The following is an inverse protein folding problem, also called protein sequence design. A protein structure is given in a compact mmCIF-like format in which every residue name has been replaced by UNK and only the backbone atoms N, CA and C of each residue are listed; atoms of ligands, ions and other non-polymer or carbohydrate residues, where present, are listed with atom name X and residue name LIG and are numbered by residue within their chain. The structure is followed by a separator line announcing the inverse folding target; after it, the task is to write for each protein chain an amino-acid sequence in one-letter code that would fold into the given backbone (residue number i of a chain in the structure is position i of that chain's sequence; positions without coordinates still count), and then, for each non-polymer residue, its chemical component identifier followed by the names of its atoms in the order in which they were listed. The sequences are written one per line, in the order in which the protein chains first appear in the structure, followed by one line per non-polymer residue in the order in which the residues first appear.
data_IF_305328659518
#
_entry.id   IF_305328659518
#
_cell.length_a   1.000
_cell.length_b   1.000
_cell.length_c   1.000
_cell.angle_alpha   90.00
_cell.angle_beta   90.00
_cell.angle_gamma   90.00
#
_symmetry.space_group_name_H-M   'P 1'
#
loop_
_entity.id
_entity.type
_entity.pdbx_description
1 polymer ?
#
# COMPACT_ATOMS: atom_id res chain seq x y z
N UNK A 1 -37.35 46.62 1.32
CA UNK A 1 -36.46 45.84 2.48
C UNK A 1 -36.34 44.66 2.90
N UNK A 2 -37.48 43.80 2.01
CA UNK A 2 -37.08 42.25 2.04
C UNK A 2 -35.70 41.72 0.70
N UNK A 3 -35.47 42.50 0.00
CA UNK A 3 -34.50 42.20 -1.27
C UNK A 3 -32.90 42.60 -0.31
N UNK A 4 -32.81 43.16 0.44
CA UNK A 4 -31.49 43.09 0.89
C UNK A 4 -30.84 42.35 2.00
N UNK A 5 -31.81 42.08 2.61
CA UNK A 5 -31.90 40.33 3.78
C UNK A 5 -31.08 39.00 2.73
N UNK A 6 -32.42 39.05 1.85
CA UNK A 6 -32.58 38.17 0.90
C UNK A 6 -30.54 37.67 0.79
N UNK A 7 -30.05 39.03 -0.07
CA UNK A 7 -28.96 39.18 -0.47
C UNK A 7 -28.01 38.90 0.32
N UNK A 8 -27.85 39.09 1.46
CA UNK A 8 -26.85 38.92 2.77
C UNK A 8 -26.95 37.57 2.90
N UNK A 9 -27.57 36.83 3.40
CA UNK A 9 -28.17 35.40 3.71
C UNK A 9 -27.20 34.53 2.24
N UNK A 10 -27.30 34.97 1.14
CA UNK A 10 -27.44 34.53 0.30
C UNK A 10 -25.10 34.67 0.11
N UNK A 11 -25.26 35.80 0.71
CA UNK A 11 -23.55 36.20 0.46
C UNK A 11 -22.65 34.97 1.78
N UNK A 12 -23.28 35.00 3.19
CA UNK A 12 -23.36 33.83 4.01
C UNK A 12 -23.08 32.42 3.54
N UNK A 13 -24.29 32.23 2.95
CA UNK A 13 -24.32 30.94 2.60
C UNK A 13 -23.03 30.81 1.71
N UNK A 14 -22.70 31.49 0.48
CA UNK A 14 -21.60 31.52 -0.17
C UNK A 14 -20.22 31.73 0.71
N UNK A 15 -19.88 31.62 1.60
CA UNK A 15 -19.07 31.97 2.48
C UNK A 15 -18.82 30.92 3.29
N UNK A 16 -19.57 30.09 3.58
CA UNK A 16 -19.77 28.81 4.60
C UNK A 16 -19.45 28.17 3.17
N UNK A 17 -20.25 27.71 2.20
CA UNK A 17 -19.88 27.00 1.44
C UNK A 17 -18.07 27.00 0.35
N UNK A 18 -17.78 28.03 0.73
CA UNK A 18 -16.29 28.47 0.37
C UNK A 18 -15.54 27.86 1.40
N UNK A 19 -16.15 28.27 2.68
CA UNK A 19 -14.78 27.58 3.94
C UNK A 19 -14.95 26.35 4.00
N UNK A 20 -15.99 25.41 3.70
CA UNK A 20 -16.65 24.00 3.70
C UNK A 20 -15.63 23.55 2.63
N UNK A 21 -15.82 24.21 1.35
CA UNK A 21 -14.75 23.50 0.42
C UNK A 21 -13.30 23.94 0.42
N UNK A 22 -12.95 25.23 0.98
CA UNK A 22 -11.53 25.13 1.62
C UNK A 22 -10.99 24.32 2.64
N UNK A 23 -12.08 24.18 3.43
CA UNK A 23 -11.69 23.05 4.77
C UNK A 23 -11.31 21.90 4.25
N UNK A 24 -11.96 21.43 3.14
CA UNK A 24 -12.02 20.11 2.54
C UNK A 24 -10.78 19.85 1.41
N UNK A 25 -10.51 21.28 0.73
CA UNK A 25 -9.05 21.42 0.07
C UNK A 25 -7.94 21.71 0.99
N UNK A 26 -8.03 21.97 2.25
CA UNK A 26 -7.28 22.45 3.29
C UNK A 26 -6.92 20.79 4.40
N UNK A 27 -8.08 20.04 4.52
CA UNK A 27 -8.08 18.72 5.37
C UNK A 27 -7.79 17.81 4.11
N UNK A 28 -8.29 18.05 2.62
CA UNK A 28 -8.49 17.04 1.44
C UNK A 28 -7.29 17.17 0.34
N UNK A 29 -6.41 18.00 0.86
CA UNK A 29 -5.37 18.55 -0.28
C UNK A 29 -3.85 17.93 0.24
N UNK A 30 -3.94 17.15 0.76
CA UNK A 30 -2.39 16.20 1.38
C UNK A 30 -2.91 14.84 1.68
N UNK A 31 -3.80 13.98 1.26
CA UNK A 31 -3.91 12.98 1.62
C UNK A 31 -4.16 11.97 0.19
N UNK A 32 -2.95 12.66 -0.70
CA UNK A 32 -1.69 11.52 -1.53
C UNK A 32 -1.36 11.41 -0.67
N UNK A 33 -1.41 9.56 -0.47
CA UNK A 33 -0.86 9.28 0.94
C UNK A 33 0.45 8.92 0.45
N UNK A 34 1.27 9.40 1.30
CA UNK A 34 2.94 9.43 1.00
C UNK A 34 2.97 8.68 1.54
N UNK A 35 4.50 7.43 0.45
CA UNK A 35 5.01 6.08 0.91
C UNK A 35 5.98 6.69 2.09
N UNK A 36 5.40 6.05 2.99
CA UNK A 36 6.10 6.20 4.67
C UNK A 36 7.49 4.86 4.77
N UNK A 37 8.46 5.97 4.98
CA UNK A 37 9.60 4.34 4.89
C UNK A 37 10.00 3.91 6.02
N UNK A 38 10.82 2.27 5.81
CA UNK A 38 10.61 1.18 7.03
C UNK A 38 11.88 1.25 7.20
N UNK A 39 12.61 1.91 8.10
CA UNK A 39 14.14 1.92 8.27
C UNK A 39 14.85 1.08 8.94
N UNK A 40 14.12 0.65 10.35
CA UNK A 40 14.37 -0.85 11.03
C UNK A 40 13.74 -1.46 11.65
N UNK A 41 13.60 -2.22 12.39
CA UNK A 41 13.14 -3.13 12.84
C UNK A 41 12.03 -2.42 14.04
N UNK A 42 12.15 -1.27 14.52
CA UNK A 42 11.84 -0.43 15.28
C UNK A 42 10.15 0.10 14.25
N UNK A 43 10.64 0.43 13.06
CA UNK A 43 9.13 0.82 12.09
C UNK A 43 8.59 -0.12 11.39
N UNK A 44 9.22 -1.38 11.45
CA UNK A 44 8.42 -2.31 10.99
C UNK A 44 7.29 -2.91 12.22
N UNK A 45 7.94 -2.85 13.73
CA UNK A 45 7.24 -3.11 14.85
C UNK A 45 5.93 -2.34 14.90
N UNK A 46 5.90 -1.21 14.77
CA UNK A 46 5.09 0.07 14.42
C UNK A 46 4.05 -0.26 13.67
N UNK A 47 4.54 -0.56 12.29
CA UNK A 47 3.66 -1.23 11.21
C UNK A 47 2.52 -2.08 11.84
N UNK A 48 3.29 -3.54 12.00
CA UNK A 48 3.01 -5.04 12.76
C UNK A 48 2.05 -4.45 13.55
N UNK A 49 1.86 -3.95 15.12
CA UNK A 49 0.94 -3.20 15.78
C UNK A 49 0.16 -2.28 15.13
N UNK A 50 0.19 -1.51 14.18
CA UNK A 50 -0.97 -0.77 13.75
C UNK A 50 -1.94 -1.56 12.92
N UNK A 51 -1.35 -2.35 12.05
CA UNK A 51 -2.15 -3.41 11.00
C UNK A 51 -2.51 -5.04 11.48
N UNK A 52 -2.24 -4.68 12.79
CA UNK A 52 -2.42 -5.90 13.85
C UNK A 52 -1.87 -7.17 13.55
N UNK A 53 -0.91 -7.07 12.73
CA UNK A 53 0.14 -8.28 12.54
C UNK A 53 -0.54 -9.08 11.41
N UNK A 54 -1.28 -8.31 10.23
CA UNK A 54 -1.48 -8.77 9.06
C UNK A 54 -2.94 -9.92 9.25
N UNK A 55 -3.13 -10.03 11.02
CA UNK A 55 -3.97 -10.89 10.89
C UNK A 55 -5.61 -10.85 10.33
N UNK A 56 -5.79 -12.00 10.03
CA UNK A 56 -6.89 -11.79 9.15
C UNK A 56 -7.25 -11.14 8.04
N UNK A 57 -6.49 -10.78 7.24
CA UNK A 57 -5.92 -10.07 6.20
C UNK A 57 -5.79 -11.53 5.38
N UNK A 58 -5.25 -10.67 4.21
CA UNK A 58 -5.26 -11.36 2.56
C UNK A 58 -3.94 -10.27 1.82
N UNK A 59 -3.24 -11.06 1.28
CA UNK A 59 -2.78 -10.84 0.26
C UNK A 59 -3.56 -10.79 -1.37
N UNK A 60 -4.17 -9.61 -1.39
CA UNK A 60 -4.71 -8.96 -2.47
C UNK A 60 -4.59 -9.19 -4.47
N UNK A 61 -3.16 -8.22 -4.02
CA UNK A 61 -2.71 -8.04 -5.48
C UNK A 61 -1.06 -8.33 -5.16
N UNK A 62 -0.40 -8.68 -5.92
CA UNK A 62 1.49 -8.41 -6.06
C UNK A 62 1.72 -7.82 -7.16
N UNK A 63 2.15 -6.56 -7.88
CA UNK A 63 2.49 -5.88 -8.79
C UNK A 63 4.04 -5.56 -8.26
N UNK A 64 4.96 -6.25 -9.44
CA UNK A 64 6.01 -6.05 -10.36
C UNK A 64 6.70 -5.26 -11.65
N UNK A 65 7.30 -4.51 -11.31
CA UNK A 65 8.01 -3.73 -12.71
C UNK A 65 9.31 -3.81 -12.66
N UNK A 66 9.69 -4.20 -13.04
CA UNK A 66 11.53 -4.84 -13.92
C UNK A 66 12.21 -3.59 -14.45
N UNK A 67 11.84 -2.74 -15.18
CA UNK A 67 11.70 -1.48 -16.05
C UNK A 67 12.61 -1.82 -16.84
N UNK A 68 13.41 -3.07 -17.14
CA UNK A 68 13.40 -3.05 -18.69
C UNK A 68 12.78 -2.83 -19.70
N UNK A 69 12.55 -2.16 -21.06
CA UNK A 69 11.71 -1.65 -21.56
C UNK A 69 12.38 -1.71 -22.97
N UNK A 70 12.27 -2.11 -24.05
CA UNK A 70 12.02 -1.71 -25.90
C UNK A 70 11.54 -0.45 -26.23
N UNK A 71 12.47 0.51 -26.74
CA UNK A 71 12.56 1.25 -26.98
C UNK A 71 11.82 1.34 -28.44
N UNK A 72 11.05 2.41 -29.42
CA UNK A 72 10.73 2.54 -30.64
C UNK A 72 11.33 1.93 -31.62
N UNK A 73 12.93 2.33 -31.54
CA UNK A 73 13.65 1.34 -32.69
C UNK A 73 14.22 0.01 -32.26
N UNK A 74 13.10 -0.77 -31.80
CA UNK A 74 13.06 -2.00 -31.13
C UNK A 74 14.83 -2.16 -30.31
N UNK A 75 15.49 -1.09 -29.76
CA UNK A 75 16.83 -1.70 -28.84
C UNK A 75 16.31 -1.74 -27.57
N UNK A 76 16.86 -2.39 -26.65
CA UNK A 76 17.07 -2.91 -25.38
C UNK A 76 17.45 -1.99 -24.31
N UNK A 77 16.55 -1.67 -23.15
CA UNK A 77 16.99 -0.35 -22.11
C UNK A 77 16.95 -1.78 -20.84
N UNK A 78 18.07 -0.93 -20.05
CA UNK A 78 18.21 -1.44 -18.73
C UNK A 78 18.35 -0.50 -17.93
N UNK A 79 17.29 -0.57 -16.32
CA UNK A 79 17.25 -0.09 -15.49
C UNK A 79 17.55 -0.59 -14.13
N UNK A 80 18.10 -1.74 -14.35
CA UNK A 80 18.31 -2.27 -13.42
C UNK A 80 17.75 -2.59 -11.62
N UNK A 81 16.08 -1.50 -11.95
CA UNK A 81 15.72 -0.87 -10.77
C UNK A 81 14.31 -2.35 -10.34
N UNK A 82 14.32 -2.93 -10.14
CA UNK A 82 13.06 -3.66 -9.58
C UNK A 82 12.44 -3.43 -8.54
N UNK A 83 11.11 -3.15 -8.49
CA UNK A 83 10.16 -2.60 -7.76
C UNK A 83 8.81 -3.99 -7.58
N UNK A 84 9.07 -3.81 -6.28
CA UNK A 84 7.00 -4.93 -6.11
C UNK A 84 6.46 -4.22 -4.91
N UNK A 85 4.98 -3.96 -5.12
CA UNK A 85 4.25 -3.56 -4.67
C UNK A 85 3.36 -4.77 -3.73
N UNK A 86 2.76 -4.84 -3.04
CA UNK A 86 2.11 -5.90 -2.27
C UNK A 86 0.88 -4.79 -1.44
N UNK A 87 -0.72 -5.44 -1.97
CA UNK A 87 -1.63 -4.88 -1.57
C UNK A 87 -2.37 -5.88 -0.44
N UNK A 88 -2.49 -5.36 0.88
CA UNK A 88 -3.14 -6.04 1.66
C UNK A 88 -4.76 -5.73 1.47
N UNK A 89 -5.46 -6.50 2.32
CA UNK A 89 -6.60 -6.20 3.03
C UNK A 89 -6.74 -7.23 3.75
N UNK A 90 -7.25 -6.03 5.25
CA UNK A 90 -7.74 -7.31 6.57
C UNK A 90 -9.33 -6.82 6.83
N UNK A 91 -10.30 -7.50 8.07
CA UNK A 91 -11.52 -7.34 8.18
C UNK A 91 -11.92 -6.81 9.42
N UNK A 92 -10.80 -5.41 9.52
CA UNK A 92 -10.63 -4.18 10.92
C UNK A 92 -10.14 -3.19 10.29
N UNK A 93 -10.55 -2.19 11.01
CA UNK A 93 -10.25 -0.62 10.39
C UNK A 93 -9.57 -0.10 11.21
N UNK A 94 -8.93 0.88 10.45
CA UNK A 94 -7.61 2.19 10.43
C UNK A 94 -6.57 1.10 10.88
N UNK A 95 -5.90 0.68 9.93
CA UNK A 95 -6.29 0.72 8.39
C UNK A 95 -6.74 -0.67 8.13
N UNK A 96 -7.46 -0.78 7.36
CA UNK A 96 -8.24 -1.83 6.60
C UNK A 96 -7.32 -2.37 5.18
N UNK A 97 -6.90 -1.42 4.56
CA UNK A 97 -5.94 -1.59 3.68
C UNK A 97 -4.84 -0.71 3.57
N UNK A 98 -3.50 -1.27 2.63
CA UNK A 98 -2.23 -0.99 3.38
C UNK A 98 -1.78 -1.39 1.79
N UNK A 99 -0.85 -0.71 1.39
CA UNK A 99 0.26 -1.25 0.19
C UNK A 99 1.36 -1.40 0.99
N UNK A 100 2.40 -2.60 0.90
CA UNK A 100 3.87 -2.23 1.10
C UNK A 100 4.43 -2.47 -0.27
N UNK A 101 5.55 -1.46 -0.50
CA UNK A 101 6.50 -1.47 -1.98
C UNK A 101 7.94 -1.68 -1.19
N UNK A 102 8.20 -2.85 -1.93
CA UNK A 102 9.78 -2.87 -1.72
C UNK A 102 10.42 -2.00 -2.98
N UNK A 103 11.41 -1.67 -2.84
CA UNK A 103 12.74 -1.28 -4.29
C UNK A 103 13.72 -2.22 -3.97
N UNK A 104 14.57 -2.19 -4.99
CA UNK A 104 15.52 -3.04 -5.52
C UNK A 104 15.17 -4.61 -4.66
N UNK A 105 14.23 -4.97 -5.06
CA UNK A 105 13.88 -6.74 -4.71
C UNK A 105 15.07 -7.23 -5.02
N UNK A 106 15.06 -8.74 -4.22
CA UNK A 106 16.40 -9.74 -4.36
C UNK A 106 15.65 -10.50 -4.81
N UNK A 107 14.80 -10.96 -4.13
CA UNK A 107 13.75 -12.26 -4.23
C UNK A 107 12.20 -12.18 -3.99
N UNK A 108 11.31 -12.62 -4.62
CA UNK A 108 9.75 -13.06 -4.26
C UNK A 108 10.19 -14.40 -4.50
N UNK A 109 9.66 -15.09 -3.53
CA UNK A 109 8.84 -16.32 -3.46
C UNK A 109 7.41 -16.14 -3.15
N UNK A 110 6.91 -16.49 -4.46
CA UNK A 110 5.28 -16.56 -4.57
C UNK A 110 4.99 -18.15 -4.72
N UNK A 111 4.23 -18.12 -3.68
CA UNK A 111 3.73 -20.06 -3.53
C UNK A 111 2.08 -19.77 -3.26
N UNK A 112 1.11 -20.13 -4.03
CA UNK A 112 -0.32 -19.83 -3.90
C UNK A 112 -0.86 -20.94 -2.94
N UNK A 113 -1.74 -20.77 -2.01
CA UNK A 113 -2.72 -21.83 -0.82
C UNK A 113 -2.94 -22.30 -1.66
N UNK A 114 -2.60 -23.72 -2.24
CA UNK A 114 -3.53 -24.93 -2.57
C UNK A 114 -4.87 -24.51 -2.43
N UNK A 115 -5.37 -25.41 -4.02
CA UNK A 115 -7.14 -24.88 -4.43
C UNK A 115 -8.31 -24.96 -3.31
N UNK A 116 -8.05 -25.66 -1.95
CA UNK A 116 -9.19 -26.61 -0.98
C UNK A 116 -8.28 -25.38 0.34
N UNK A 117 -7.39 -24.63 0.72
CA UNK A 117 -7.20 -23.50 1.62
C UNK A 117 -7.61 -22.16 1.18
N UNK A 118 -7.91 -21.55 1.99
CA UNK A 118 -8.00 -19.87 1.75
C UNK A 118 -6.99 -18.98 1.84
N UNK A 119 -6.87 -17.88 1.46
CA UNK A 119 -5.20 -16.93 1.11
C UNK A 119 -5.27 -16.37 2.42
N UNK A 120 -5.72 -16.69 3.78
CA UNK A 120 -6.05 -15.85 5.07
C UNK A 120 -4.74 -15.63 5.61
N UNK A 121 -4.18 -14.33 5.94
CA UNK A 121 -2.92 -14.17 6.36
C UNK A 121 -2.81 -15.06 7.99
N UNK A 122 -2.64 -15.75 8.78
CA UNK A 122 -2.97 -15.86 10.11
C UNK A 122 -1.17 -14.70 11.16
N UNK A 123 -0.52 -15.27 10.50
CA UNK A 123 0.98 -14.41 11.33
C UNK A 123 2.00 -14.19 10.03
N UNK A 124 2.31 -13.60 10.53
CA UNK A 124 4.14 -12.87 9.41
C UNK A 124 5.18 -12.86 10.05
N UNK A 125 6.29 -12.75 9.48
CA UNK A 125 7.84 -12.78 9.61
C UNK A 125 8.05 -11.26 9.22
N UNK A 126 8.19 -10.28 9.72
CA UNK A 126 8.50 -9.17 8.91
C UNK A 126 9.88 -9.01 9.95
N UNK A 127 11.26 -9.14 9.03
CA UNK A 127 12.86 -8.44 9.72
C UNK A 127 13.77 -8.12 8.67
N UNK A 128 14.51 -7.57 9.51
CA UNK A 128 15.49 -6.76 8.49
C UNK A 128 17.29 -7.43 9.04
N UNK A 129 17.58 -8.11 7.58
CA UNK A 129 18.88 -9.19 8.04
C UNK A 129 19.85 -8.61 7.02
N UNK A 130 20.97 -8.36 7.37
CA UNK A 130 22.05 -7.65 6.38
C UNK A 130 21.58 -6.61 5.45
N UNK A 131 20.80 -5.62 5.61
CA UNK A 131 20.18 -4.39 4.73
C UNK A 131 19.41 -4.73 4.00
N UNK A 132 18.78 -5.66 4.21
CA UNK A 132 17.52 -6.62 3.65
C UNK A 132 16.45 -6.54 4.81
N UNK A 133 15.30 -6.00 3.75
CA UNK A 133 14.03 -6.42 4.69
C UNK A 133 13.66 -7.54 3.95
N UNK A 134 12.61 -8.18 5.21
CA UNK A 134 11.66 -9.36 4.64
C UNK A 134 10.63 -9.48 4.63
N UNK A 135 9.67 -9.98 4.29
CA UNK A 135 8.07 -10.24 4.38
C UNK A 135 7.58 -11.51 4.13
N UNK A 136 7.38 -12.26 5.00
CA UNK A 136 6.27 -13.74 5.05
C UNK A 136 5.69 -13.86 5.07
N UNK A 137 4.63 -14.53 4.24
CA UNK A 137 2.85 -14.96 5.05
C UNK A 137 2.96 -16.11 6.14
N UNK A 138 3.89 -16.44 7.22
CA UNK A 138 3.52 -17.37 8.08
C UNK A 138 4.92 -16.85 9.00
N UNK A 139 4.79 -16.96 10.50
CA UNK A 139 5.36 -16.88 11.52
C UNK A 139 6.76 -17.89 11.79
N UNK A 140 7.63 -17.17 12.03
CA UNK A 140 8.86 -18.42 12.11
C UNK A 140 9.47 -18.66 11.23
N UNK A 141 9.27 -17.79 10.29
CA UNK A 141 9.86 -18.22 8.49
C UNK A 141 10.85 -17.85 8.71
N UNK A 142 12.00 -18.84 8.32
CA UNK A 142 13.14 -18.74 8.04
C UNK A 142 13.90 -18.52 6.43
N UNK A 143 14.61 -18.02 6.41
CA UNK A 143 15.28 -17.40 4.64
C UNK A 143 15.49 -18.49 3.56
N UNK A 144 14.96 -18.40 2.51
CA UNK A 144 14.97 -19.34 1.61
C UNK A 144 13.62 -20.48 2.13
N UNK A 145 12.79 -20.78 3.04
CA UNK A 145 11.86 -22.01 3.49
C UNK A 145 11.24 -21.04 2.04
N UNK A 146 10.65 -22.24 0.96
CA UNK A 146 9.65 -22.13 -0.35
C UNK A 146 8.54 -22.22 0.25
N UNK A 147 7.53 -22.64 1.27
CA UNK A 147 6.29 -23.29 1.54
C UNK A 147 5.98 -21.29 1.95
N UNK A 148 6.27 -20.64 2.21
CA UNK A 148 5.64 -19.18 2.54
C UNK A 148 5.77 -18.38 1.44
N UNK A 149 4.76 -17.48 1.01
CA UNK A 149 4.77 -16.40 0.16
C UNK A 149 5.47 -15.50 0.54
N UNK A 150 6.70 -14.85 -0.09
CA UNK A 150 7.91 -13.87 0.50
C UNK A 150 8.82 -13.03 -0.19
N UNK A 151 9.09 -12.03 0.41
CA UNK A 151 9.80 -11.20 -0.49
C UNK A 151 10.63 -10.24 0.50
N UNK A 152 11.98 -10.32 -0.40
CA UNK A 152 12.74 -9.30 -0.09
C UNK A 152 13.28 -8.20 -0.95
N UNK A 153 13.76 -7.07 0.24
CA UNK A 153 14.48 -5.74 -0.78
C UNK A 153 15.46 -4.97 -0.05
N UNK A 154 16.06 -4.30 -0.76
CA UNK A 154 17.04 -3.15 0.07
C UNK A 154 16.34 -1.89 0.94
N UNK A 155 14.64 -1.65 0.17
CA UNK A 155 13.64 -0.65 1.10
C UNK A 155 12.40 -0.84 0.98
N UNK A 156 11.87 -0.65 1.97
CA UNK A 156 10.46 -0.88 1.82
C UNK A 156 9.68 0.26 2.83
N UNK A 157 8.63 1.11 1.67
CA UNK A 157 8.22 1.88 1.71
C UNK A 157 6.26 1.38 2.61
N UNK A 158 5.53 1.89 3.14
CA UNK A 158 4.25 1.70 3.06
C UNK A 158 3.04 2.94 3.18
N UNK A 159 1.51 2.66 2.77
CA UNK A 159 0.67 3.63 2.72
C UNK A 159 -0.31 2.95 3.15
N UNK A 160 -1.82 3.58 3.41
CA UNK A 160 -2.69 2.90 3.31
C UNK A 160 -3.59 3.50 2.13
N UNK A 161 -4.74 2.32 1.37
CA UNK A 161 -5.47 2.39 0.27
C UNK A 161 -7.18 2.57 0.60
N UNK A 162 -7.60 3.14 1.21
CA UNK A 162 -8.90 3.04 1.98
C UNK A 162 -9.97 2.58 0.59
N UNK A 163 -9.38 3.16 -0.64
CA UNK A 163 -10.14 3.03 -1.79
C UNK A 163 -10.07 2.01 -2.33
N UNK A 164 -8.87 1.66 -2.18
CA UNK A 164 -8.87 0.16 -2.86
C UNK A 164 -9.63 -1.07 -1.92
N UNK A 165 -11.00 -0.90 -1.13
CA UNK A 165 -11.53 -1.96 -0.40
C UNK A 165 -12.11 -2.86 -1.16
N UNK A 166 -11.95 -4.53 -0.66
CA UNK A 166 -13.08 -5.07 -1.93
C UNK A 166 -12.31 -5.37 -3.37
N UNK A 167 -13.28 -5.63 -4.31
CA UNK A 167 -12.66 -5.97 -5.63
C UNK A 167 -12.19 -4.93 -6.35
N UNK A 168 -11.73 -3.50 -6.26
CA UNK A 168 -11.82 -2.86 -7.48
C UNK A 168 -10.35 -3.38 -7.87
N UNK A 169 -10.26 -2.31 -8.85
CA UNK A 169 -9.67 -2.86 -10.14
C UNK A 169 -8.28 -1.25 -9.76
N UNK A 170 -7.11 -1.71 -9.46
CA UNK A 170 -6.36 -0.77 -8.70
C UNK A 170 -5.29 -0.56 -10.03
N UNK A 171 -5.11 -1.16 -11.39
CA UNK A 171 -4.40 -1.21 -12.29
C UNK A 171 -5.71 -0.14 -13.24
N UNK A 172 -5.86 1.00 -14.03
CA UNK A 172 -6.30 0.60 -15.19
C UNK A 172 -6.80 -0.46 -16.39
N UNK A 173 -8.03 -0.41 -16.48
CA UNK A 173 -7.98 -1.70 -17.64
C UNK A 173 -7.39 -0.89 -18.83
N UNK A 174 -6.88 -0.76 -19.42
CA UNK A 174 -6.28 -0.41 -20.58
C UNK A 174 -7.54 0.15 -21.86
#
# INVERSE_FOLDING_TARGET
MQCSKQMNDLRELILICRRKSLLHSIIGFNIMQDWKEIKDEKDIETLLDLYGHFHDGCLREVHIVTRESITKELSMTFDGHLTATLLFQRQYKNPTVIELRFDNVEKLNFNPPASQFNSIIYDVTFKKVDNLFYWASEDNWEIGDNDAVWISGESVFWRERPELIGQVNRLNDE
#
